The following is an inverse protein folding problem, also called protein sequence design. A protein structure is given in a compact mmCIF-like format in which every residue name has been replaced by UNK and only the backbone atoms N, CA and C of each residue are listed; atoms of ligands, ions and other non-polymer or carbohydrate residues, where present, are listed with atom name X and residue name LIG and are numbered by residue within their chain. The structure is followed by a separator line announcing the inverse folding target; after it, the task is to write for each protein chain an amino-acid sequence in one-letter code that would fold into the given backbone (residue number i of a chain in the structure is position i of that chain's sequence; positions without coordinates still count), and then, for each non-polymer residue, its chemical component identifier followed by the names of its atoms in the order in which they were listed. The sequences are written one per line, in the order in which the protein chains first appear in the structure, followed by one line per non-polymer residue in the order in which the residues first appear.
data_IF_800638350181
#
_entry.id   IF_800638350181
#
_cell.length_a   1.000
_cell.length_b   1.000
_cell.length_c   1.000
_cell.angle_alpha   90.00
_cell.angle_beta   90.00
_cell.angle_gamma   90.00
#
_symmetry.space_group_name_H-M   'P 1'
#
loop_
_entity.id
_entity.type
_entity.pdbx_description
1 polymer ?
#
# COMPACT_ATOMS: atom_id res chain seq x y z
N UNK A 1 12.66 19.98 -7.83
CA UNK A 1 11.40 19.33 -6.99
C UNK A 1 11.55 19.86 -5.75
N UNK A 2 10.00 20.04 -4.68
CA UNK A 2 10.24 20.77 -3.51
C UNK A 2 10.72 18.91 -2.63
N UNK A 3 11.53 19.06 -1.45
CA UNK A 3 11.99 18.19 -0.65
C UNK A 3 10.50 16.98 -0.45
N UNK A 4 9.37 17.47 0.51
CA UNK A 4 8.63 16.95 0.80
C UNK A 4 7.71 16.20 -0.59
N UNK A 5 8.19 16.43 -1.98
CA UNK A 5 7.47 15.85 -2.77
C UNK A 5 8.58 14.67 -2.91
N UNK A 6 9.43 14.66 -3.06
CA UNK A 6 10.73 13.73 -3.05
C UNK A 6 10.38 12.76 -2.03
N UNK A 7 10.41 13.06 -0.80
CA UNK A 7 10.03 12.38 0.86
C UNK A 7 8.67 11.22 0.07
N UNK A 8 7.83 12.30 -0.16
CA UNK A 8 6.09 11.39 -0.83
C UNK A 8 6.40 10.29 -1.83
N UNK A 9 7.13 10.73 -2.78
CA UNK A 9 7.71 9.93 -3.82
C UNK A 9 8.16 8.54 -3.34
N UNK A 10 9.64 8.62 -2.92
CA UNK A 10 10.15 7.38 -2.52
C UNK A 10 9.20 6.83 -1.09
N UNK A 11 8.37 7.49 -0.06
CA UNK A 11 7.60 6.93 0.53
C UNK A 11 6.54 5.90 -0.01
N UNK A 12 6.44 6.48 -1.02
CA UNK A 12 5.17 5.28 -1.59
C UNK A 12 5.64 4.46 -2.50
N UNK A 13 6.62 4.57 -3.29
CA UNK A 13 7.54 3.65 -4.01
C UNK A 13 7.64 2.58 -2.86
N UNK A 14 8.37 2.87 -1.83
CA UNK A 14 8.28 1.58 -0.98
C UNK A 14 7.64 1.10 -0.34
N UNK A 15 6.11 2.12 -0.15
CA UNK A 15 5.06 1.37 0.69
C UNK A 15 4.62 0.71 -0.38
N UNK A 16 4.37 0.38 -2.10
CA UNK A 16 4.14 -0.02 -2.44
C UNK A 16 4.82 -1.32 -2.84
N UNK A 17 6.41 -1.36 -3.15
CA UNK A 17 7.01 -2.18 -3.08
C UNK A 17 6.81 -3.27 -2.37
N UNK A 18 6.50 -2.98 -0.97
CA UNK A 18 6.89 -3.92 0.42
C UNK A 18 5.37 -4.49 0.26
N UNK A 19 3.66 -3.87 -0.32
CA UNK A 19 2.30 -3.75 -0.47
C UNK A 19 2.36 -5.31 -1.72
N UNK A 20 3.29 -4.78 -2.86
CA UNK A 20 2.93 -5.28 -4.23
C UNK A 20 3.36 -6.66 -3.93
N UNK A 21 4.49 -6.96 -3.07
CA UNK A 21 5.30 -8.15 -2.98
C UNK A 21 4.87 -9.35 -2.08
N UNK A 22 4.19 -8.60 -1.17
CA UNK A 22 3.92 -8.93 -0.28
C UNK A 22 1.93 -9.67 -0.56
N UNK A 23 1.32 -9.10 -0.81
CA UNK A 23 -0.09 -8.86 -1.76
C UNK A 23 0.21 -10.28 -2.36
N UNK A 24 0.76 -10.18 -3.30
CA UNK A 24 1.61 -10.81 -4.49
C UNK A 24 1.36 -12.55 -3.63
N UNK A 25 2.29 -12.58 -2.72
CA UNK A 25 3.29 -13.93 -2.15
C UNK A 25 1.22 -14.16 -1.57
N UNK A 26 1.04 -13.83 -0.61
CA UNK A 26 -0.34 -14.38 0.38
C UNK A 26 -1.11 -14.31 -0.64
N UNK A 27 -1.72 -13.79 -1.71
CA UNK A 27 -2.88 -13.96 -2.64
C UNK A 27 -2.76 -15.50 -3.17
N UNK A 28 -1.57 -15.38 -3.64
CA UNK A 28 -1.56 -16.67 -4.01
C UNK A 28 -1.72 -17.89 -2.64
N UNK A 29 -0.66 -17.57 -2.25
CA UNK A 29 -1.11 -18.85 -0.64
C UNK A 29 -2.28 -18.86 -0.38
N UNK A 30 -3.19 -18.01 -0.22
CA UNK A 30 -4.95 -17.89 0.24
C UNK A 30 -5.61 -18.56 -0.89
N UNK A 31 -5.42 -18.17 -2.09
CA UNK A 31 -6.23 -18.37 -3.27
C UNK A 31 -5.77 -19.91 -3.75
N UNK A 32 -4.81 -20.63 -3.84
CA UNK A 32 -4.27 -21.44 -4.44
C UNK A 32 -3.60 -22.80 -3.30
N UNK A 33 -3.00 -21.54 -2.52
CA UNK A 33 -2.23 -22.76 -1.16
C UNK A 33 -0.75 -22.36 -1.76
N UNK A 34 -0.18 -21.96 -2.83
CA UNK A 34 0.76 -22.10 -3.36
C UNK A 34 1.27 -20.53 -3.98
N UNK A 35 2.88 -20.25 -4.00
CA UNK A 35 3.97 -19.29 -4.81
C UNK A 35 3.77 -19.37 -6.00
N UNK A 36 2.84 -19.05 -7.22
CA UNK A 36 3.38 -19.11 -8.16
C UNK A 36 4.52 -18.21 -8.45
N UNK A 37 5.29 -18.72 -8.38
CA UNK A 37 7.13 -18.41 -9.06
C UNK A 37 7.05 -17.87 -10.11
N UNK A 38 6.27 -18.52 -11.17
CA UNK A 38 6.73 -18.09 -12.89
C UNK A 38 6.06 -17.19 -13.06
N UNK A 39 4.85 -16.47 -12.41
CA UNK A 39 3.93 -15.32 -12.55
C UNK A 39 4.63 -14.29 -11.66
N UNK A 40 5.19 -14.94 -10.66
CA UNK A 40 5.28 -13.75 -9.03
C UNK A 40 6.15 -12.59 -9.91
N UNK A 41 6.98 -12.58 -10.84
CA UNK A 41 7.64 -11.06 -11.19
C UNK A 41 6.89 -10.08 -11.39
N UNK A 42 6.13 -10.82 -12.79
CA UNK A 42 4.79 -9.83 -13.16
C UNK A 42 3.96 -9.08 -12.63
N UNK A 43 3.24 -10.26 -11.74
CA UNK A 43 2.19 -10.17 -10.89
C UNK A 43 2.34 -8.91 -9.67
N UNK A 44 3.82 -8.96 -9.22
CA UNK A 44 4.15 -8.34 -8.23
C UNK A 44 4.36 -6.89 -8.65
N UNK A 45 5.29 -6.87 -9.90
CA UNK A 45 5.23 -5.23 -10.35
C UNK A 45 4.06 -4.75 -11.16
N UNK A 46 2.71 -5.49 -10.87
CA UNK A 46 1.86 -5.04 -11.32
C UNK A 46 1.04 -4.43 -10.37
N UNK A 47 1.15 -5.33 -9.14
CA UNK A 47 1.30 -4.69 -7.58
C UNK A 47 2.01 -3.33 -7.34
N UNK A 48 3.05 -3.42 -7.59
CA UNK A 48 3.70 -1.97 -7.19
C UNK A 48 3.52 -0.96 -8.04
N UNK A 49 3.30 -1.23 -9.32
CA UNK A 49 2.82 -0.20 -9.82
C UNK A 49 1.45 0.21 -9.61
N UNK A 50 0.66 -0.41 -9.61
CA UNK A 50 -1.29 0.28 -9.11
C UNK A 50 -1.01 0.64 -7.80
N UNK A 51 -0.46 0.66 -6.90
CA UNK A 51 -0.45 0.65 -5.67
C UNK A 51 0.71 1.99 -5.86
N UNK A 52 1.69 2.26 -6.58
CA UNK A 52 2.48 2.99 -6.92
C UNK A 52 1.55 4.50 -7.51
N UNK A 53 0.97 4.11 -8.50
CA UNK A 53 0.08 5.37 -9.19
C UNK A 53 -0.86 5.93 -8.65
N UNK A 54 -1.46 5.03 -7.79
CA UNK A 54 -2.87 5.12 -6.60
C UNK A 54 -2.57 5.74 -5.36
N UNK A 55 -0.64 5.59 -5.12
CA UNK A 55 -0.77 6.13 -3.99
C UNK A 55 0.13 7.72 -4.83
N UNK A 56 0.13 7.79 -6.20
CA UNK A 56 0.31 9.30 -6.53
C UNK A 56 -0.90 10.19 -6.51
N UNK A 57 -1.61 9.41 -7.05
CA UNK A 57 -2.93 10.02 -7.91
C UNK A 57 -3.53 10.35 -6.37
N UNK A 58 -4.27 9.48 -5.65
CA UNK A 58 -4.79 10.05 -4.05
C UNK A 58 -4.20 10.45 -3.50
N UNK A 59 -4.51 11.52 -2.48
CA UNK A 59 -3.55 12.06 -1.32
C UNK A 59 -3.78 11.32 -0.14
N UNK A 60 -3.87 9.91 -0.46
CA UNK A 60 -4.92 9.04 0.46
C UNK A 60 -4.00 9.35 2.39
N UNK A 61 -2.59 9.34 2.64
CA UNK A 61 -1.99 10.10 3.79
C UNK A 61 -2.86 11.58 4.02
N UNK A 62 -3.08 12.12 3.30
CA UNK A 62 -3.91 13.69 4.14
C UNK A 62 -5.51 13.20 4.10
N UNK A 63 -6.06 12.09 3.49
CA UNK A 63 -7.50 11.69 4.09
C UNK A 63 -7.13 11.06 5.11
N UNK A 64 -6.56 10.06 5.52
CA UNK A 64 -5.62 9.22 6.57
C UNK A 64 -6.08 10.21 7.88
N UNK A 65 -4.97 10.95 7.85
CA UNK A 65 -4.99 12.97 8.90
C UNK A 65 -5.82 13.17 9.03
N UNK A 66 -6.77 13.73 8.40
CA UNK A 66 -8.03 14.15 8.53
C UNK A 66 -8.96 13.14 9.46
N UNK A 67 -8.96 12.25 8.87
CA UNK A 67 -9.92 11.31 9.52
C UNK A 67 -9.62 11.12 10.61
N UNK A 68 -8.12 10.20 11.09
CA UNK A 68 -7.82 10.06 12.46
C UNK A 68 -7.41 12.13 13.29
N UNK A 69 -7.51 12.72 12.79
CA UNK A 69 -7.12 14.21 13.66
C UNK A 69 -8.94 14.53 14.17
N UNK A 70 -10.07 14.12 13.54
CA UNK A 70 -11.08 14.23 14.25
C UNK A 70 -11.74 13.38 15.37
N UNK A 71 -10.70 12.58 15.18
CA UNK A 71 -10.73 10.51 16.72
C UNK A 71 -9.89 10.59 17.74
N UNK A 72 -8.98 11.65 17.43
CA UNK A 72 -7.63 10.89 18.06
C UNK A 72 -6.46 12.26 17.97
N UNK A 73 -5.59 12.31 19.03
CA UNK A 73 -4.69 12.73 19.06
C UNK A 73 -3.19 12.57 18.14
N UNK A 74 -2.42 13.40 17.09
CA UNK A 74 -1.42 13.15 16.77
C UNK A 74 -0.27 12.31 17.61
N UNK A 75 -0.03 12.04 17.10
CA UNK A 75 1.02 10.82 17.89
C UNK A 75 0.84 9.89 18.74
N UNK A 76 -0.21 9.97 18.90
CA UNK A 76 -0.92 8.57 19.56
C UNK A 76 -1.33 7.40 19.37
N UNK A 77 -0.86 6.15 19.71
CA UNK A 77 -1.55 5.03 18.72
C UNK A 77 -2.58 4.83 17.90
N UNK A 78 -3.57 5.53 18.85
CA UNK A 78 -4.82 5.07 17.86
C UNK A 78 -4.58 6.06 16.61
N UNK A 79 -4.02 7.72 16.76
CA UNK A 79 -4.18 8.36 15.51
C UNK A 79 -3.55 7.80 14.58
N UNK A 80 -2.38 6.79 14.86
CA UNK A 80 -1.90 5.60 13.77
C UNK A 80 -2.41 4.57 12.99
N UNK A 81 -3.23 4.20 14.05
CA UNK A 81 -4.07 2.89 13.82
C UNK A 81 -5.19 3.61 13.00
N UNK A 82 -5.72 4.52 13.13
CA UNK A 82 -7.19 5.33 12.45
C UNK A 82 -6.52 5.39 11.23
N UNK A 83 -5.26 5.99 11.26
CA UNK A 83 -4.71 7.05 9.80
C UNK A 83 -4.22 5.66 9.16
N UNK A 84 -3.71 4.42 9.45
CA UNK A 84 -3.08 3.40 8.14
C UNK A 84 -4.93 2.74 7.74
N UNK A 85 -5.71 2.26 9.20
CA UNK A 85 -6.91 1.96 8.73
C UNK A 85 -7.34 2.76 7.41
N UNK A 86 -7.90 3.58 7.53
CA UNK A 86 -8.36 4.65 6.49
C UNK A 86 -7.23 4.38 5.19
N UNK A 87 -6.29 4.48 5.24
CA UNK A 87 -5.14 4.25 4.08
C UNK A 87 -5.45 2.73 3.44
N UNK A 88 -5.41 1.89 4.07
CA UNK A 88 -5.22 0.40 3.99
C UNK A 88 -6.62 0.35 2.84
N UNK A 89 -7.63 0.86 3.47
CA UNK A 89 -9.53 1.03 3.18
C UNK A 89 -9.25 1.48 1.86
N UNK A 90 -8.79 2.34 1.61
CA UNK A 90 -8.40 3.34 0.32
C UNK A 90 -8.12 2.54 -0.55
N UNK A 91 -6.97 2.25 -0.54
CA UNK A 91 -5.54 1.15 -1.41
C UNK A 91 -6.53 0.04 -1.47
N UNK A 92 -7.33 -0.95 -1.22
CA UNK A 92 -7.48 -1.71 -1.15
C UNK A 92 -8.30 -1.70 -1.74
N UNK A 93 -9.51 -0.69 -1.79
CA UNK A 93 -10.90 -0.51 -2.36
C UNK A 93 -10.67 -0.71 -4.20
N UNK A 94 -9.24 0.02 -4.40
CA UNK A 94 -8.60 0.33 -5.69
C UNK A 94 -7.57 -0.90 -6.41
N UNK A 95 -6.76 -1.33 -5.71
CA UNK A 95 -5.83 -2.48 -5.60
C UNK A 95 -6.99 -4.13 -5.87
N UNK A 96 -7.45 -4.15 -5.66
CA UNK A 96 -7.98 -5.18 -5.37
C UNK A 96 -8.92 -5.82 -6.80
N UNK A 97 -10.01 -4.75 -6.90
CA UNK A 97 -10.15 -4.57 -8.92
C UNK A 97 -8.78 -4.89 -9.86
N UNK A 98 -7.97 -3.69 -9.56
CA UNK A 98 -7.14 -3.34 -10.40
C UNK A 98 -6.10 -5.00 -10.73
N UNK A 99 -5.70 -5.62 -9.71
CA UNK A 99 -5.06 -7.00 -9.72
C UNK A 99 -6.18 -8.00 -9.94
N UNK A 100 -7.30 -7.93 -10.14
CA UNK A 100 -7.88 -9.23 -10.47
C UNK A 100 -8.50 -8.92 -11.97
N UNK A 101 -8.71 -8.01 -12.45
CA UNK A 101 -8.96 -7.64 -13.64
C UNK A 101 -7.82 -7.70 -14.27
N UNK A 102 -6.69 -7.49 -14.06
CA UNK A 102 -5.21 -7.90 -14.68
C UNK A 102 -5.32 -9.34 -14.74
N UNK A 103 -5.07 -10.14 -13.58
CA UNK A 103 -4.90 -11.52 -13.64
C UNK A 103 -6.23 -12.15 -14.37
N UNK A 104 -7.44 -11.91 -14.17
CA UNK A 104 -8.65 -12.72 -14.88
C UNK A 104 -8.97 -12.33 -16.06
N UNK A 105 -8.72 -10.99 -16.34
CA UNK A 105 -8.91 -10.47 -17.80
C UNK A 105 -8.14 -10.32 -18.52
N UNK A 106 -7.03 -9.74 -18.16
CA UNK A 106 -5.62 -9.98 -19.25
C UNK A 106 -4.50 -11.10 -18.99
N UNK A 107 -4.37 -11.59 -18.25
CA UNK A 107 -3.74 -13.10 -18.04
C UNK A 107 -4.55 -14.11 -18.60
N UNK A 108 -5.49 -14.27 -18.00
CA UNK A 108 -6.48 -15.69 -18.66
C UNK A 108 -7.56 -15.29 -19.38
N UNK A 109 -7.79 -14.28 -19.92
CA UNK A 109 -8.48 -13.99 -21.07
C UNK A 109 -10.16 -13.82 -20.82
N UNK A 110 -10.42 -14.01 -19.03
CA UNK A 110 -11.97 -13.66 -19.04
C UNK A 110 -12.51 -12.50 -19.02
N UNK A 111 -13.80 -12.20 -19.41
CA UNK A 111 -14.48 -11.10 -19.46
C UNK A 111 -14.45 -10.61 -18.23
N UNK A 112 -14.30 -9.06 -18.02
CA UNK A 112 -13.99 -8.34 -16.67
C UNK A 112 -15.37 -8.44 -15.86
N UNK A 113 -16.73 -8.77 -16.58
CA UNK A 113 -18.07 -9.06 -15.69
C UNK A 113 -18.09 -10.47 -14.92
N UNK A 114 -17.32 -11.53 -15.64
CA UNK A 114 -16.88 -12.43 -14.98
C UNK A 114 -15.94 -12.79 -13.63
N UNK A 115 -15.09 -11.86 -13.12
CA UNK A 115 -13.60 -11.39 -12.39
C UNK A 115 -14.07 -10.52 -11.47
N UNK A 116 -14.83 -9.03 -11.74
CA UNK A 116 -15.09 -7.71 -11.13
C UNK A 116 -15.73 -8.45 -9.71
N UNK A 117 -16.97 -9.44 -9.28
CA UNK A 117 -17.69 -9.81 -8.29
C UNK A 117 -16.44 -10.13 -7.80
N UNK A 118 -15.69 -10.85 -8.05
CA UNK A 118 -14.43 -11.37 -6.77
C UNK A 118 -13.72 -10.76 -6.46
N UNK A 119 -13.66 -9.44 -6.87
CA UNK A 119 -12.48 -8.64 -6.71
C UNK A 119 -12.63 -8.52 -5.01
N UNK A 120 -13.38 -8.49 -4.57
CA UNK A 120 -13.36 -7.88 -2.82
C UNK A 120 -13.54 -9.28 -2.09
N UNK A 121 -13.30 -10.31 -2.33
CA UNK A 121 -13.23 -11.77 -1.46
C UNK A 121 -11.78 -11.93 -0.79
N UNK A 122 -10.51 -11.17 -1.16
CA UNK A 122 -9.75 -11.15 -0.67
C UNK A 122 -9.03 -9.47 0.31
N UNK A 123 -10.41 -8.78 0.37
CA UNK A 123 -10.17 -7.52 0.49
C UNK A 123 -9.98 -7.79 2.38
N UNK A 124 -11.09 -8.44 2.81
CA UNK A 124 -10.49 -8.61 4.70
C UNK A 124 -9.02 -9.04 4.97
N UNK A 125 -8.72 -10.84 4.36
CA UNK A 125 -7.41 -10.89 4.26
C UNK A 125 -6.55 -9.98 4.39
N UNK A 126 -6.22 -9.21 3.23
CA UNK A 126 -5.45 -8.03 2.62
C UNK A 126 -4.93 -6.87 3.58
N UNK A 127 -6.60 -6.60 4.35
CA UNK A 127 -6.74 -5.32 5.05
C UNK A 127 -5.90 -6.01 6.31
N UNK A 128 -5.70 -7.12 7.08
CA UNK A 128 -5.35 -7.13 8.25
C UNK A 128 -3.81 -7.43 8.10
N UNK A 129 -3.48 -8.25 6.81
CA UNK A 129 -2.17 -8.16 6.43
C UNK A 129 -1.45 -7.14 6.65
N UNK A 130 -1.86 -6.06 5.52
CA UNK A 130 -1.57 -4.71 5.65
C UNK A 130 -1.23 -3.75 6.39
N UNK A 131 -2.34 -4.14 7.78
CA UNK A 131 -2.20 -3.22 8.60
C UNK A 131 -1.32 -3.62 9.64
N UNK A 132 -1.13 -4.88 9.84
CA UNK A 132 0.03 -5.77 10.79
C UNK A 132 1.53 -5.21 9.82
N UNK A 133 1.75 -5.11 8.42
CA UNK A 133 3.20 -4.54 7.42
C UNK A 133 2.98 -3.40 7.60
N UNK A 134 2.21 -2.44 8.13
CA UNK A 134 2.44 -0.44 8.19
C UNK A 134 2.65 -0.61 9.68
N UNK A 135 1.83 -0.95 10.42
CA UNK A 135 3.00 -0.82 12.00
C UNK A 135 4.30 -1.69 11.88
N UNK A 136 4.52 -2.27 11.25
CA UNK A 136 6.36 -2.73 11.71
C UNK A 136 6.89 -1.93 10.75
N UNK A 137 6.52 -1.80 9.56
CA UNK A 137 7.67 -1.41 8.86
C UNK A 137 7.63 0.27 8.55
N UNK A 138 6.76 1.08 8.61
CA UNK A 138 5.73 2.34 8.41
C UNK A 138 7.55 3.17 8.85
N UNK A 139 7.91 2.51 10.00
CA UNK A 139 9.23 3.77 10.90
C UNK A 139 10.39 3.46 10.07
N UNK A 140 10.35 2.26 9.54
CA UNK A 140 11.64 1.37 8.49
C UNK A 140 12.04 2.49 7.33
N UNK A 141 10.58 2.44 6.57
CA UNK A 141 10.16 2.75 5.07
C UNK A 141 10.39 4.89 4.91
N UNK A 142 9.95 5.02 6.00
CA UNK A 142 10.57 6.74 6.36
C UNK A 142 11.46 6.74 6.35
N UNK A 143 12.85 6.14 7.22
CA UNK A 143 13.63 6.47 7.67
C UNK A 143 14.44 6.34 6.13
N UNK A 144 14.16 5.15 5.44
CA UNK A 144 14.81 4.97 4.16
C UNK A 144 14.16 6.11 3.12
N UNK A 145 13.09 6.43 2.81
CA UNK A 145 12.52 7.57 2.28
C UNK A 145 12.92 8.74 2.59
N UNK A 146 13.16 9.28 3.74
CA UNK A 146 14.06 10.39 4.10
C UNK A 146 15.93 10.54 3.43
N UNK A 147 16.34 9.27 3.87
CA UNK A 147 17.68 8.72 3.60
C UNK A 147 18.03 9.08 1.83
N UNK A 148 16.73 8.48 1.21
CA UNK A 148 16.87 8.48 -0.54
C UNK A 148 16.28 10.15 -0.68
N UNK A 149 15.63 11.27 0.00
CA UNK A 149 15.38 12.60 -0.17
C UNK A 149 16.35 13.13 0.09
N UNK A 150 17.46 12.80 0.50
CA UNK A 150 18.46 13.39 0.80
C UNK A 150 18.80 14.13 2.07
N UNK A 151 18.22 13.87 3.12
CA UNK A 151 17.27 14.01 4.33
C UNK A 151 18.57 13.39 5.26
N UNK A 152 19.65 14.15 5.70
CA UNK A 152 20.38 13.15 6.68
C UNK A 152 19.91 13.91 7.98
N UNK A 153 20.13 12.73 9.31
CA UNK A 153 19.47 12.98 10.46
C UNK A 153 19.93 13.68 11.42
N UNK A 154 20.53 15.12 10.94
CA UNK A 154 20.90 16.46 11.56
C UNK A 154 19.32 17.31 11.54
N UNK A 155 18.81 16.89 11.13
CA UNK A 155 17.80 18.19 11.19
C UNK A 155 16.16 17.84 11.97
N UNK A 156 16.59 17.04 12.92
CA UNK A 156 15.32 16.54 13.24
C UNK A 156 15.45 16.76 15.23
N UNK A 157 16.12 17.51 15.79
CA UNK A 157 16.60 17.71 16.90
C UNK A 157 15.88 19.15 17.28
N UNK A 158 15.45 20.09 16.57
CA UNK A 158 15.02 21.27 16.24
C UNK A 158 12.95 21.13 15.61
N UNK A 159 12.14 20.50 16.77
CA UNK A 159 10.96 21.38 16.57
C UNK A 159 10.29 20.23 17.79
N UNK A 160 10.96 20.66 19.06
CA UNK A 160 9.63 20.07 20.56
C UNK A 160 8.79 20.48 20.10
#
# INVERSE_FOLDING_TARGET
MKLETKVNLYNNLFNSIIFGITFTIIGGLITTGAVDWASFPISALVGVMAGFVIGLIIPIGKIGAIVAGKLSKPGTFLFNLIMNTVLLILILLFMCPALTIFMGSVLMGAPISAVLPNSYALFLPFFFIGLILLMVFSGLIMKLSMKCAGITAETSQETA
#
